data_IF_591014786854
#
_entry.id   IF_591014786854
#
_cell.length_a   1.000
_cell.length_b   1.000
_cell.length_c   1.000
_cell.angle_alpha   90.00
_cell.angle_beta   90.00
_cell.angle_gamma   90.00
#
_symmetry.space_group_name_H-M   'P 1'
#
loop_
_entity.id
_entity.type
_entity.pdbx_description
1 polymer ?
#
# COMPACT_ATOMS: atom_id res chain seq x y z
N UNK A 1 21.00 4.19 -41.46
CA UNK A 1 19.99 3.71 -40.27
C UNK A 1 19.44 4.60 -39.05
N UNK A 2 20.02 4.89 -37.78
CA UNK A 2 19.94 5.80 -37.31
C UNK A 2 19.32 7.30 -37.60
N UNK A 3 19.30 7.54 -38.72
CA UNK A 3 18.55 9.27 -39.24
C UNK A 3 17.06 8.68 -39.53
N UNK A 4 17.08 7.21 -39.90
CA UNK A 4 15.27 6.75 -40.14
C UNK A 4 15.04 6.47 -39.41
N UNK A 5 15.29 5.86 -38.29
CA UNK A 5 14.76 5.53 -36.79
C UNK A 5 14.42 6.57 -36.46
N UNK A 6 14.79 7.84 -35.76
CA UNK A 6 15.03 8.90 -35.56
C UNK A 6 13.66 9.75 -35.85
N UNK A 7 13.66 10.24 -37.63
CA UNK A 7 12.58 10.33 -38.46
C UNK A 7 11.56 9.60 -37.96
N UNK A 8 11.55 8.61 -37.72
CA UNK A 8 10.04 7.65 -37.27
C UNK A 8 9.52 7.93 -35.68
N UNK A 9 10.75 8.07 -34.63
CA UNK A 9 10.62 8.54 -33.47
C UNK A 9 9.90 9.71 -33.04
N UNK A 10 10.31 11.06 -34.25
CA UNK A 10 9.73 12.33 -33.91
C UNK A 10 8.40 12.19 -34.07
N UNK A 11 8.38 11.59 -35.71
CA UNK A 11 6.92 11.84 -36.10
C UNK A 11 5.93 10.98 -35.13
N UNK A 12 6.03 9.87 -34.68
CA UNK A 12 5.78 9.27 -33.67
C UNK A 12 4.99 10.14 -32.56
N UNK A 13 5.69 10.94 -32.17
CA UNK A 13 5.98 11.24 -31.10
C UNK A 13 5.23 12.82 -31.56
N UNK A 14 5.16 13.63 -32.80
CA UNK A 14 4.83 14.51 -33.07
C UNK A 14 2.84 14.37 -33.02
N UNK A 15 2.44 12.94 -33.78
CA UNK A 15 1.06 12.26 -34.53
C UNK A 15 0.76 12.58 -32.94
N UNK A 16 1.71 11.71 -31.33
CA UNK A 16 1.12 11.68 -30.32
C UNK A 16 0.30 12.61 -29.30
N UNK A 17 1.20 13.54 -29.83
CA UNK A 17 1.42 15.07 -29.31
C UNK A 17 0.06 16.16 -30.31
N UNK A 18 -0.33 15.57 -31.76
CA UNK A 18 -1.42 16.07 -32.25
C UNK A 18 -2.72 15.35 -31.58
N UNK A 19 -2.70 14.03 -32.04
CA UNK A 19 -3.74 13.09 -31.03
C UNK A 19 -4.20 13.74 -29.91
N UNK A 20 -3.08 13.32 -29.04
CA UNK A 20 -3.21 14.69 -27.49
C UNK A 20 -4.24 16.18 -27.45
N UNK A 21 -3.89 16.08 -28.53
CA UNK A 21 -4.37 17.85 -28.87
C UNK A 21 -5.98 17.91 -29.12
N UNK A 22 -5.65 16.99 -30.33
CA UNK A 22 -7.49 16.92 -30.64
C UNK A 22 -8.29 16.18 -30.02
N UNK A 23 -8.20 15.47 -29.32
CA UNK A 23 -8.91 14.78 -28.10
C UNK A 23 -8.81 15.36 -26.96
N UNK A 24 -8.23 16.83 -26.93
CA UNK A 24 -7.88 17.45 -25.42
C UNK A 24 -9.18 18.01 -25.05
N UNK A 25 -9.55 17.31 -24.27
CA UNK A 25 -11.06 17.37 -23.71
C UNK A 25 -12.31 16.90 -24.14
N UNK A 26 -11.80 15.45 -24.15
CA UNK A 26 -13.13 14.08 -24.87
C UNK A 26 -12.89 13.24 -23.86
N UNK A 27 -13.60 13.29 -22.91
CA UNK A 27 -13.23 11.68 -22.19
C UNK A 27 -14.14 10.71 -22.95
N UNK A 28 -12.96 9.39 -23.49
CA UNK A 28 -13.53 8.31 -24.23
C UNK A 28 -12.99 7.63 -23.22
N UNK A 29 -14.96 6.54 -23.66
CA UNK A 29 -15.15 5.37 -23.02
C UNK A 29 -13.87 4.53 -22.68
N UNK A 30 -13.60 3.85 -21.17
CA UNK A 30 -12.44 3.23 -21.16
C UNK A 30 -12.19 1.70 -21.88
N UNK A 31 -13.47 1.26 -22.82
CA UNK A 31 -12.97 0.32 -23.11
C UNK A 31 -13.26 0.47 -24.64
N UNK A 32 -13.30 1.65 -25.10
CA UNK A 32 -13.28 1.85 -26.47
C UNK A 32 -11.84 1.22 -27.33
N UNK A 33 -12.13 -0.14 -28.01
CA UNK A 33 -11.02 -0.45 -29.03
C UNK A 33 -10.84 0.16 -30.06
N UNK A 34 -9.46 1.18 -30.03
CA UNK A 34 -9.06 2.00 -31.14
C UNK A 34 -8.48 0.65 -31.99
N UNK A 35 -8.43 1.41 -33.34
CA UNK A 35 -7.54 0.78 -34.17
C UNK A 35 -5.91 0.63 -34.08
N UNK A 36 -5.21 -0.43 -34.18
CA UNK A 36 -3.23 -0.94 -33.80
C UNK A 36 -3.14 -0.61 -32.60
N UNK A 37 -3.98 0.74 -31.73
CA UNK A 37 -3.79 1.34 -30.25
C UNK A 37 -4.52 0.09 -29.51
N UNK A 38 -5.45 -0.70 -29.73
CA UNK A 38 -6.67 -1.58 -28.47
C UNK A 38 -7.28 0.10 -27.60
N UNK A 39 -6.91 -0.94 -26.44
CA UNK A 39 -7.08 -0.04 -25.15
C UNK A 39 -6.58 0.59 -24.33
N UNK A 40 -5.15 0.86 -25.74
CA UNK A 40 -3.64 1.90 -24.88
C UNK A 40 -4.11 3.67 -25.32
N UNK A 41 -4.86 3.85 -26.33
CA UNK A 41 -5.56 4.67 -27.19
C UNK A 41 -6.25 5.62 -26.00
N UNK A 42 -7.20 5.18 -25.39
CA UNK A 42 -8.05 5.08 -24.59
C UNK A 42 -7.45 6.10 -23.21
N UNK A 43 -6.16 4.55 -22.72
CA UNK A 43 -5.65 4.85 -21.68
C UNK A 43 -4.57 5.96 -21.87
N UNK A 44 -4.00 6.26 -23.17
CA UNK A 44 -3.27 7.98 -22.92
C UNK A 44 -4.21 8.81 -23.22
N UNK A 45 -5.07 9.28 -23.42
CA UNK A 45 -6.17 10.25 -24.02
C UNK A 45 -6.34 10.50 -22.33
N UNK A 46 -6.80 9.66 -21.36
CA UNK A 46 -7.61 9.75 -20.46
C UNK A 46 -5.99 9.78 -19.32
N UNK A 47 -5.09 10.29 -19.57
CA UNK A 47 -3.49 10.64 -19.14
C UNK A 47 -3.91 11.95 -17.93
N UNK A 48 -4.64 12.60 -17.77
CA UNK A 48 -5.38 13.29 -16.80
C UNK A 48 -5.94 12.55 -15.38
N UNK A 49 -5.94 10.94 -15.85
CA UNK A 49 -6.16 10.55 -14.58
C UNK A 49 -5.15 9.57 -14.14
N UNK A 50 -4.82 9.87 -13.06
CA UNK A 50 -3.58 8.93 -12.57
C UNK A 50 -3.96 7.39 -12.95
N UNK A 51 -3.19 6.52 -12.61
CA UNK A 51 -3.03 5.25 -12.95
C UNK A 51 -4.13 4.20 -12.70
N UNK A 52 -4.36 4.39 -11.60
CA UNK A 52 -5.17 3.75 -10.22
C UNK A 52 -6.72 3.98 -10.36
N UNK A 53 -6.67 5.53 -10.82
CA UNK A 53 -8.20 5.55 -11.20
C UNK A 53 -8.71 5.72 -12.43
N UNK A 54 -7.82 5.47 -13.09
CA UNK A 54 -8.21 4.95 -14.82
C UNK A 54 -8.68 3.48 -14.31
N UNK A 55 -7.47 2.94 -14.08
CA UNK A 55 -8.26 0.96 -13.79
C UNK A 55 -9.39 1.16 -13.32
N UNK A 56 -9.28 2.02 -11.86
CA UNK A 56 -11.05 2.23 -11.14
C UNK A 56 -12.58 2.43 -12.11
N UNK A 57 -11.92 3.29 -12.91
CA UNK A 57 -13.19 3.99 -14.10
C UNK A 57 -13.38 2.79 -14.79
N UNK A 58 -12.36 1.92 -15.42
CA UNK A 58 -12.52 0.67 -16.49
C UNK A 58 -13.15 -0.22 -15.55
N UNK A 59 -13.10 -0.83 -14.70
CA UNK A 59 -13.29 -1.81 -14.02
C UNK A 59 -14.84 -1.34 -13.48
N UNK A 60 -15.17 -0.03 -13.14
CA UNK A 60 -16.84 0.43 -12.62
C UNK A 60 -17.80 0.55 -13.39
N UNK A 61 -17.03 0.58 -15.42
CA UNK A 61 -17.78 0.72 -16.32
C UNK A 61 -17.90 -1.12 -17.26
N UNK A 62 -17.51 -2.12 -16.52
CA UNK A 62 -16.87 -3.64 -17.15
C UNK A 62 -17.48 -4.09 -16.46
N UNK A 63 -18.83 -4.03 -15.28
CA UNK A 63 -18.53 -5.34 -14.42
C UNK A 63 -18.03 -5.78 -13.52
N UNK A 64 -16.64 -5.06 -12.97
CA UNK A 64 -15.69 -5.33 -12.00
C UNK A 64 -14.94 -6.53 -12.67
N UNK A 65 -14.64 -6.95 -14.35
CA UNK A 65 -13.60 -7.54 -14.75
C UNK A 65 -13.75 -7.09 -16.48
N UNK A 66 -12.65 -6.69 -16.91
CA UNK A 66 -12.14 -5.80 -18.25
C UNK A 66 -11.40 -7.22 -18.92
N UNK A 67 -11.10 -7.45 -20.19
CA UNK A 67 -10.44 -7.93 -20.93
C UNK A 67 -9.43 -6.57 -22.32
N UNK A 68 -8.46 -6.27 -21.45
CA UNK A 68 -7.38 -5.34 -22.17
C UNK A 68 -6.93 -6.36 -23.29
N UNK A 69 -6.85 -5.51 -24.53
CA UNK A 69 -5.95 -5.77 -25.47
C UNK A 69 -4.82 -4.53 -26.06
N UNK A 70 -3.96 -4.21 -26.17
CA UNK A 70 -3.04 -3.21 -26.63
C UNK A 70 -1.71 -4.00 -27.57
N UNK A 71 -1.07 -3.39 -28.07
CA UNK A 71 0.24 -3.24 -29.37
C UNK A 71 0.68 -4.62 -28.36
N UNK A 72 1.31 -5.47 -28.84
CA UNK A 72 2.35 -6.26 -28.35
C UNK A 72 3.19 -5.87 -27.63
N UNK A 73 3.76 -4.90 -27.61
CA UNK A 73 5.26 -4.76 -26.98
C UNK A 73 4.46 -3.96 -25.48
N UNK A 74 3.23 -3.92 -25.46
CA UNK A 74 2.24 -3.99 -24.16
C UNK A 74 1.92 -4.75 -23.08
N UNK A 75 1.84 -3.99 -21.94
CA UNK A 75 1.28 -5.64 -21.27
C UNK A 75 -0.16 -5.35 -20.64
N UNK A 76 -0.73 -4.81 -21.94
CA UNK A 76 -2.32 -4.55 -22.05
C UNK A 76 -3.20 -5.71 -22.05
N UNK A 77 -2.39 -6.78 -22.98
CA UNK A 77 -3.08 -7.95 -23.39
C UNK A 77 -3.41 -8.39 -21.75
N UNK A 78 -4.07 -8.63 -21.35
CA UNK A 78 -4.48 -9.12 -20.16
C UNK A 78 -5.91 -8.79 -19.64
N UNK A 79 -6.18 -9.76 -18.33
CA UNK A 79 -7.42 -9.66 -17.53
C UNK A 79 -7.44 -8.86 -16.99
N UNK A 80 -7.79 -7.59 -16.93
CA UNK A 80 -8.46 -7.09 -15.10
C UNK A 80 -9.26 -7.40 -14.18
N UNK A 81 -9.52 -7.60 -12.86
CA UNK A 81 -10.31 -7.51 -12.27
C UNK A 81 -10.08 -7.29 -11.01
N UNK A 82 -11.48 -6.53 -10.27
CA UNK A 82 -11.61 -6.19 -8.80
C UNK A 82 -12.64 -6.94 -8.15
N UNK A 83 -13.48 -8.28 -8.65
CA UNK A 83 -14.33 -8.94 -8.40
C UNK A 83 -13.97 -10.04 -7.30
N UNK A 84 -14.36 -9.25 -5.84
CA UNK A 84 -14.29 -10.26 -4.90
C UNK A 84 -14.13 -11.64 -4.98
N UNK A 85 -14.85 -12.61 -6.06
CA UNK A 85 -15.28 -13.89 -6.25
C UNK A 85 -14.25 -14.22 -7.31
N UNK A 86 -13.68 -13.67 -8.07
CA UNK A 86 -12.75 -13.91 -9.00
C UNK A 86 -11.33 -13.87 -8.38
N UNK A 87 -11.16 -12.73 -7.23
CA UNK A 87 -10.18 -12.68 -6.26
C UNK A 87 -9.60 -13.49 -5.37
N UNK A 88 -11.04 -14.34 -4.90
CA UNK A 88 -11.01 -15.22 -3.77
C UNK A 88 -10.33 -16.45 -5.02
N UNK A 89 -10.87 -16.83 -5.84
CA UNK A 89 -10.88 -18.16 -7.29
C UNK A 89 -9.16 -18.21 -6.75
N UNK A 90 -8.82 -17.15 -7.57
CA UNK A 90 -7.39 -17.11 -8.15
C UNK A 90 -6.05 -16.72 -6.89
N UNK A 91 -6.57 -16.57 -5.73
CA UNK A 91 -5.43 -16.48 -4.28
C UNK A 91 -6.06 -17.33 -3.15
N UNK A 92 -7.04 -18.16 -3.70
CA UNK A 92 -7.25 -19.64 -2.52
C UNK A 92 -7.21 -20.67 -3.22
N UNK A 93 -8.61 -20.39 -4.71
CA UNK A 93 -9.32 -22.16 -4.63
C UNK A 93 -8.40 -22.65 -5.48
N UNK A 94 -7.94 -21.80 -6.81
CA UNK A 94 -7.65 -22.34 -7.79
C UNK A 94 -5.91 -21.45 -7.89
N UNK A 95 -5.46 -21.22 -7.01
CA UNK A 95 -3.93 -20.67 -6.54
C UNK A 95 -3.23 -21.40 -7.91
N UNK A 96 -2.99 -22.52 -7.51
CA UNK A 96 -2.37 -24.03 -8.26
C UNK A 96 -2.36 -23.35 -9.91
N UNK A 97 -3.07 -22.70 -10.74
CA UNK A 97 -3.05 -22.40 -11.85
C UNK A 97 -2.78 -20.87 -11.82
N UNK A 98 -2.65 -20.06 -10.92
CA UNK A 98 -2.25 -18.69 -11.26
C UNK A 98 -0.66 -18.71 -10.21
N UNK A 99 0.18 -18.30 -11.36
CA UNK A 99 1.23 -18.16 -10.64
C UNK A 99 1.72 -16.52 -10.66
N UNK A 100 3.03 -15.79 -10.15
CA UNK A 100 3.02 -14.58 -10.31
C UNK A 100 4.26 -14.38 -11.65
N UNK A 101 3.99 -15.29 -12.53
CA UNK A 101 4.64 -14.96 -13.80
C UNK A 101 6.03 -14.82 -14.06
N UNK A 102 6.67 -14.79 -15.09
CA UNK A 102 8.26 -15.01 -15.15
C UNK A 102 8.54 -13.61 -14.94
N UNK A 103 7.84 -12.36 -14.80
CA UNK A 103 8.08 -10.86 -15.04
C UNK A 103 8.42 -10.48 -13.48
N UNK A 104 7.57 -11.50 -12.69
CA UNK A 104 7.93 -11.22 -11.30
C UNK A 104 9.44 -11.59 -10.77
N UNK A 105 9.14 -12.85 -11.16
CA UNK A 105 10.64 -13.56 -11.40
C UNK A 105 11.56 -12.44 -11.31
N UNK A 106 11.88 -11.60 -12.69
CA UNK A 106 12.95 -11.16 -12.79
C UNK A 106 13.01 -9.97 -11.64
N UNK A 107 11.75 -9.53 -11.26
CA UNK A 107 12.18 -7.77 -10.49
C UNK A 107 12.69 -8.64 -9.46
N UNK A 108 12.55 -9.62 -8.66
CA UNK A 108 13.19 -10.56 -7.10
C UNK A 108 14.18 -11.15 -7.65
N UNK A 109 14.53 -10.98 -8.90
CA UNK A 109 16.16 -12.28 -8.91
C UNK A 109 17.09 -12.11 -8.57
N UNK A 110 17.29 -10.99 -7.87
CA UNK A 110 18.22 -10.30 -6.71
C UNK A 110 18.31 -11.54 -5.17
N UNK A 111 16.74 -11.58 -5.00
CA UNK A 111 16.16 -12.25 -3.89
C UNK A 111 16.36 -13.86 -4.12
N UNK A 112 16.94 -14.44 -5.10
CA UNK A 112 16.68 -15.63 -5.76
C UNK A 112 15.48 -16.78 -5.38
N UNK A 113 14.84 -17.76 -5.23
CA UNK A 113 13.88 -18.43 -4.94
C UNK A 113 13.43 -18.19 -3.54
N UNK A 114 13.74 -16.96 -3.11
CA UNK A 114 13.32 -17.01 -1.21
C UNK A 114 11.77 -16.59 -1.35
N UNK A 115 11.56 -16.25 -0.13
CA UNK A 115 9.71 -16.53 0.37
C UNK A 115 9.32 -15.53 -1.12
N UNK A 116 9.67 -14.34 -1.24
CA UNK A 116 8.81 -13.43 -2.05
C UNK A 116 8.62 -13.95 -3.57
N UNK A 117 9.71 -14.67 -4.40
CA UNK A 117 10.00 -14.99 -5.55
C UNK A 117 9.45 -16.73 -5.62
N UNK A 118 9.53 -17.33 -4.87
CA UNK A 118 9.33 -18.56 -4.94
C UNK A 118 7.64 -18.84 -4.96
N UNK A 119 7.58 -20.13 -5.34
CA UNK A 119 6.22 -20.52 -5.93
C UNK A 119 6.15 -22.18 -5.27
N UNK A 120 4.81 -22.92 -5.60
CA UNK A 120 4.73 -24.16 -4.99
C UNK A 120 5.10 -24.47 -4.29
N UNK A 121 6.32 -25.48 -3.98
CA UNK A 121 6.62 -26.13 -2.91
C UNK A 121 7.24 -26.30 -2.02
N UNK A 122 8.61 -24.98 -2.84
CA UNK A 122 9.53 -24.41 -2.29
C UNK A 122 9.05 -23.28 -1.64
N UNK A 123 7.76 -22.43 -1.81
CA UNK A 123 7.13 -21.32 -1.14
C UNK A 123 6.47 -21.80 0.26
N UNK A 124 5.67 -23.20 -0.17
CA UNK A 124 5.09 -23.93 1.71
C UNK A 124 6.05 -23.95 2.02
N UNK A 125 7.61 -24.48 1.82
CA UNK A 125 8.57 -24.95 2.93
C UNK A 125 9.03 -23.87 3.74
N UNK A 126 9.10 -22.41 3.17
CA UNK A 126 10.02 -21.55 3.57
C UNK A 126 8.90 -20.67 4.19
N UNK A 127 7.46 -20.87 3.77
CA UNK A 127 6.50 -20.37 4.41
C UNK A 127 6.53 -20.68 6.15
N UNK A 128 6.44 -22.35 6.01
CA UNK A 128 6.11 -22.99 6.95
C UNK A 128 7.21 -22.36 8.17
N UNK A 129 8.39 -22.18 7.62
CA UNK A 129 9.54 -21.92 8.97
C UNK A 129 9.52 -20.53 9.31
N UNK A 130 8.95 -19.55 8.09
CA UNK A 130 8.89 -17.70 8.53
C UNK A 130 7.17 -17.80 9.36
N UNK A 131 6.66 -18.73 9.58
CA UNK A 131 5.29 -18.54 10.15
C UNK A 131 5.28 -19.14 11.51
N UNK A 132 6.20 -19.81 11.65
CA UNK A 132 6.91 -20.23 13.30
C UNK A 132 7.77 -19.12 13.80
N UNK A 133 8.54 -18.60 12.73
CA UNK A 133 9.32 -17.56 14.19
C UNK A 133 8.73 -15.87 13.78
N UNK A 134 7.70 -15.92 13.27
CA UNK A 134 7.06 -14.53 13.91
C UNK A 134 5.66 -14.31 14.82
N UNK A 135 5.24 -16.16 14.71
CA UNK A 135 4.41 -16.14 15.88
C UNK A 135 5.34 -16.39 17.29
N UNK A 136 6.54 -16.71 17.17
CA UNK A 136 7.21 -17.09 18.40
C UNK A 136 7.62 -15.30 19.12
N UNK A 137 7.23 -15.82 20.93
CA UNK A 137 7.06 -14.50 21.63
C UNK A 137 8.34 -14.22 21.46
N UNK A 138 9.47 -14.43 21.85
CA UNK A 138 10.97 -14.22 21.79
C UNK A 138 11.28 -13.41 20.87
N UNK A 139 10.72 -13.70 19.63
CA UNK A 139 11.05 -13.14 18.16
C UNK A 139 10.22 -11.55 17.98
N UNK A 140 8.82 -11.81 18.66
CA UNK A 140 8.16 -10.51 18.71
C UNK A 140 8.66 -9.17 19.75
N UNK A 141 9.24 -9.87 20.81
CA UNK A 141 9.97 -9.33 21.68
C UNK A 141 11.24 -8.52 21.38
N UNK A 142 11.97 -8.94 20.66
CA UNK A 142 12.91 -8.72 19.77
C UNK A 142 12.74 -7.70 18.62
N UNK A 143 11.47 -7.98 18.25
CA UNK A 143 11.10 -6.55 17.42
C UNK A 143 10.48 -5.81 18.03
N UNK A 144 10.00 -5.93 18.83
CA UNK A 144 9.29 -4.35 19.89
C UNK A 144 10.88 -3.62 20.64
N UNK A 145 12.03 -4.24 20.81
CA UNK A 145 13.04 -4.01 20.99
C UNK A 145 13.59 -3.13 20.45
N UNK A 146 13.88 -3.58 19.23
CA UNK A 146 14.58 -2.98 18.16
C UNK A 146 13.79 -1.69 17.67
N UNK A 147 12.78 -1.74 17.37
CA UNK A 147 11.69 -0.50 17.17
C UNK A 147 11.87 0.15 18.30
N UNK A 148 11.69 -0.02 19.07
CA UNK A 148 11.87 1.12 20.62
C UNK A 148 13.95 1.52 20.33
N UNK A 149 14.52 1.35 20.98
CA UNK A 149 15.47 1.39 20.18
C UNK A 149 16.01 2.68 18.95
N UNK A 150 15.28 1.64 17.67
CA UNK A 150 15.47 3.02 16.45
C UNK A 150 14.48 4.32 16.65
N UNK A 151 13.55 4.28 17.19
CA UNK A 151 12.88 5.66 17.83
C UNK A 151 13.54 6.29 18.78
N UNK A 152 13.98 6.05 19.63
CA UNK A 152 14.71 6.68 20.67
C UNK A 152 15.97 7.20 20.06
N UNK A 153 16.76 6.00 19.12
CA UNK A 153 18.22 6.93 19.20
C UNK A 153 18.41 7.42 17.36
N UNK A 154 17.34 7.40 16.93
CA UNK A 154 16.60 7.96 15.65
C UNK A 154 15.75 9.11 15.86
N UNK A 155 14.86 8.25 15.55
CA UNK A 155 13.77 9.14 14.80
C UNK A 155 13.25 10.33 16.62
N UNK A 156 13.03 9.85 17.28
CA UNK A 156 12.82 11.15 18.50
C UNK A 156 14.00 12.56 18.29
N UNK A 157 15.10 12.53 17.96
CA UNK A 157 16.03 13.10 18.14
C UNK A 157 15.71 14.06 16.64
N UNK A 158 15.39 13.44 15.76
CA UNK A 158 15.02 13.91 14.28
C UNK A 158 13.79 14.75 14.36
N UNK A 159 12.68 14.66 15.40
CA UNK A 159 11.83 15.12 15.54
C UNK A 159 11.57 15.76 16.36
N UNK A 160 12.42 16.24 17.77
CA UNK A 160 13.03 17.06 19.18
C UNK A 160 13.57 18.02 18.15
N UNK A 161 14.64 17.97 17.65
CA UNK A 161 15.24 19.14 16.58
C UNK A 161 14.36 19.79 15.99
N UNK A 162 13.29 19.62 15.08
CA UNK A 162 12.49 20.03 14.35
C UNK A 162 11.60 20.96 14.98
N UNK A 163 11.45 20.19 15.57
CA UNK A 163 10.24 21.05 17.04
C UNK A 163 10.63 22.34 17.75
N UNK A 164 12.18 22.27 18.20
CA UNK A 164 12.96 23.07 18.34
C UNK A 164 13.27 24.36 17.35
N UNK A 165 13.44 23.84 16.51
CA UNK A 165 13.76 24.80 15.16
C UNK A 165 12.61 25.07 14.41
N UNK A 166 11.33 25.06 14.86
CA UNK A 166 9.99 25.04 14.13
C UNK A 166 9.67 24.18 12.66
N UNK A 167 10.86 23.76 12.17
CA UNK A 167 10.91 23.09 10.57
C UNK A 167 9.92 21.91 10.77
N UNK A 168 9.39 22.18 8.81
CA UNK A 168 8.94 21.17 8.53
C UNK A 168 9.18 19.65 8.29
N UNK A 169 8.70 18.08 8.95
CA UNK A 169 9.45 17.38 9.43
C UNK A 169 8.81 16.52 7.78
N UNK A 170 9.45 15.66 6.54
CA UNK A 170 9.16 14.46 6.02
C UNK A 170 8.22 13.07 7.05
N UNK A 171 7.54 12.82 7.57
CA UNK A 171 7.15 11.47 8.34
C UNK A 171 7.18 10.34 7.11
N UNK A 172 6.57 10.46 5.90
CA UNK A 172 7.16 9.23 4.76
C UNK A 172 8.15 9.08 5.24
N UNK A 173 9.12 10.06 4.67
CA UNK A 173 10.68 9.88 4.59
C UNK A 173 10.93 8.91 6.20
N UNK A 174 10.46 9.68 6.92
CA UNK A 174 10.70 9.33 8.78
C UNK A 174 10.60 7.79 8.63
N UNK A 175 9.10 7.50 8.20
CA UNK A 175 8.48 6.11 8.37
C UNK A 175 9.12 5.02 7.62
N UNK A 176 9.58 5.90 6.36
CA UNK A 176 10.32 4.72 5.35
C UNK A 176 11.59 4.55 5.75
N UNK A 177 12.29 4.93 6.10
CA UNK A 177 13.64 4.78 6.86
C UNK A 177 13.50 4.43 8.34
N UNK A 178 12.57 4.23 9.28
CA UNK A 178 12.48 3.37 9.91
C UNK A 178 12.10 1.81 9.65
N UNK A 179 11.08 1.63 8.71
CA UNK A 179 10.62 0.45 8.05
C UNK A 179 11.92 -0.45 7.33
N UNK A 180 12.90 0.72 6.46
CA UNK A 180 13.93 0.23 6.18
C UNK A 180 15.21 -0.24 7.34
N UNK A 181 15.05 0.82 8.22
CA UNK A 181 16.29 -0.07 9.08
C UNK A 181 16.23 -1.33 9.68
N UNK A 182 14.55 -1.47 10.32
CA UNK A 182 13.62 -2.44 11.11
C UNK A 182 14.32 -3.73 9.93
N UNK A 183 13.62 -3.77 8.67
CA UNK A 183 13.62 -4.59 7.88
C UNK A 183 14.89 -5.00 7.59
N UNK A 184 15.68 -4.17 7.33
CA UNK A 184 17.70 -4.66 7.21
C UNK A 184 18.24 -5.46 8.52
N UNK A 185 17.91 -4.85 8.75
CA UNK A 185 18.41 -5.73 10.60
C UNK A 185 17.63 -6.69 10.87
N UNK A 186 16.62 -7.00 10.59
CA UNK A 186 16.03 -8.88 10.59
C UNK A 186 16.55 -9.62 9.49
N UNK A 187 16.08 -9.23 7.88
CA UNK A 187 16.11 -9.87 7.31
C UNK A 187 17.77 -9.98 6.49
N UNK A 188 18.90 -9.22 6.95
CA UNK A 188 20.01 -9.01 6.77
C UNK A 188 20.65 -8.74 7.82
N UNK A 189 20.23 -8.64 9.03
CA UNK A 189 21.35 -8.57 10.40
C UNK A 189 21.93 -7.10 10.25
N UNK A 190 21.76 -6.60 9.18
CA UNK A 190 22.64 -5.56 8.95
C UNK A 190 21.68 -4.11 9.39
N UNK A 191 21.85 -3.59 10.25
CA UNK A 191 21.52 -2.08 10.55
C UNK A 191 21.98 -0.59 9.74
N UNK A 192 21.41 -0.38 8.77
CA UNK A 192 21.57 0.52 7.40
C UNK A 192 21.69 1.79 8.12
N UNK A 193 21.30 2.07 9.64
CA UNK A 193 21.44 3.52 10.34
C UNK A 193 20.82 4.64 9.58
N UNK A 194 19.96 4.54 8.49
CA UNK A 194 18.90 5.65 7.58
C UNK A 194 18.63 6.61 8.13
N UNK A 195 18.17 6.72 9.14
CA UNK A 195 17.51 7.46 10.61
C UNK A 195 18.54 8.49 11.03
N UNK A 196 19.18 9.40 10.21
CA UNK A 196 20.47 10.30 11.00
C UNK A 196 20.01 11.72 11.10
N UNK A 197 20.81 12.64 11.74
CA UNK A 197 20.17 14.11 11.36
C UNK A 197 20.19 14.79 10.07
N UNK A 198 20.91 14.31 9.00
CA UNK A 198 21.50 14.58 8.14
C UNK A 198 20.48 14.67 6.96
N UNK A 199 18.94 15.17 7.13
CA UNK A 199 18.22 15.02 6.22
C UNK A 199 17.92 16.04 4.87
N UNK A 200 17.53 15.33 3.71
CA UNK A 200 17.18 15.87 2.69
C UNK A 200 15.62 15.94 2.91
N UNK A 201 14.68 17.41 2.73
CA UNK A 201 13.55 17.71 3.21
C UNK A 201 12.14 17.49 1.58
N UNK A 202 11.62 16.84 1.72
CA UNK A 202 10.34 16.57 0.53
C UNK A 202 8.87 16.49 1.53
N UNK A 203 7.77 16.88 1.02
CA UNK A 203 6.50 16.95 1.82
C UNK A 203 5.02 16.23 1.12
N UNK A 204 4.54 16.10 2.30
CA UNK A 204 2.64 16.09 2.61
C UNK A 204 1.82 15.25 2.54
N UNK A 205 0.49 15.54 3.42
CA UNK A 205 -0.39 14.28 3.69
C UNK A 205 -2.09 14.96 3.73
N UNK A 206 -2.65 14.08 3.64
CA UNK A 206 -3.79 13.93 3.82
C UNK A 206 -4.57 12.87 5.08
N UNK A 207 -4.15 12.69 6.43
CA UNK A 207 -4.90 11.23 7.44
C UNK A 207 -5.02 12.19 8.78
N UNK A 208 -5.29 13.48 8.99
CA UNK A 208 -4.47 13.63 10.87
C UNK A 208 -5.93 14.86 11.61
N UNK A 209 -6.84 14.38 11.29
CA UNK A 209 -8.09 15.03 11.69
C UNK A 209 -8.57 14.08 12.96
N UNK A 210 -8.24 12.75 12.63
CA UNK A 210 -8.57 11.18 13.45
C UNK A 210 -7.71 11.05 14.88
N UNK A 211 -6.52 12.07 14.99
CA UNK A 211 -5.73 12.13 15.97
C UNK A 211 -5.79 11.76 17.32
N UNK A 212 -7.47 12.67 17.53
CA UNK A 212 -7.90 12.97 18.40
C UNK A 212 -8.54 12.22 19.17
N UNK A 213 -9.44 11.24 18.19
CA UNK A 213 -9.53 10.31 18.72
C UNK A 213 -8.78 8.92 18.81
N UNK A 214 -7.92 8.81 18.60
CA UNK A 214 -6.28 7.59 19.01
C UNK A 214 -5.47 8.62 20.50
N UNK A 215 -5.44 9.79 20.66
CA UNK A 215 -5.16 10.08 21.74
C UNK A 215 -5.88 9.92 23.06
N UNK A 216 -7.64 9.94 22.77
CA UNK A 216 -8.60 9.51 23.91
C UNK A 216 -8.26 7.90 24.15
N UNK A 217 -8.33 7.37 23.13
CA UNK A 217 -8.45 6.22 23.26
C UNK A 217 -6.96 5.83 24.30
N UNK A 218 -5.84 6.28 23.99
CA UNK A 218 -3.96 6.17 24.53
C UNK A 218 -4.54 6.51 25.70
N UNK A 219 -5.25 7.47 26.24
CA UNK A 219 -5.50 8.24 27.83
C UNK A 219 -6.35 6.87 28.48
N UNK A 220 -7.11 6.54 27.35
CA UNK A 220 -8.00 5.30 27.95
C UNK A 220 -7.38 4.21 28.53
N UNK A 221 -6.60 3.59 27.91
CA UNK A 221 -6.17 2.24 27.26
C UNK A 221 -4.92 1.80 28.88
N UNK A 222 -4.36 2.89 28.40
CA UNK A 222 -3.23 3.01 29.48
C UNK A 222 -3.39 3.46 31.19
N UNK A 223 -4.46 4.03 31.15
CA UNK A 223 -4.76 5.25 32.53
C UNK A 223 -4.11 6.46 32.78
N UNK A 224 -3.51 6.60 31.99
CA UNK A 224 -2.17 7.50 31.94
C UNK A 224 -2.55 9.21 32.28
N UNK A 225 -1.76 9.99 33.23
CA UNK A 225 -2.77 10.88 33.82
C UNK A 225 -1.65 12.24 33.06
N UNK A 226 -2.23 13.63 32.94
CA UNK A 226 -1.42 14.64 32.03
C UNK A 226 -0.53 14.44 32.64
N UNK A 227 0.74 14.23 32.37
CA UNK A 227 2.16 14.77 32.95
C UNK A 227 2.81 13.72 33.05
N UNK A 228 2.43 12.19 32.71
CA UNK A 228 3.37 10.71 32.66
C UNK A 228 4.05 10.88 31.76
N UNK A 229 5.02 10.36 31.86
CA UNK A 229 6.64 10.39 31.08
C UNK A 229 6.19 9.25 29.76
N UNK A 230 6.79 9.58 28.73
CA UNK A 230 6.04 8.32 27.97
C UNK A 230 7.23 6.69 27.97
N UNK A 231 5.63 5.78 28.24
CA UNK A 231 6.55 4.55 28.25
C UNK A 231 6.18 4.21 27.50
N UNK A 232 7.20 3.47 26.17
CA UNK A 232 6.92 2.41 25.36
C UNK A 232 5.60 1.22 25.49
N UNK A 233 4.71 1.19 24.95
CA UNK A 233 3.71 -0.13 25.45
C UNK A 233 3.66 -1.42 25.16
N UNK A 234 4.00 -1.83 25.73
CA UNK A 234 4.10 -3.70 25.28
C UNK A 234 3.64 -4.05 23.92
N UNK A 235 3.71 -5.34 23.43
CA UNK A 235 3.32 -6.17 22.54
C UNK A 235 1.58 -6.52 23.09
N UNK A 236 1.80 -6.44 24.61
CA UNK A 236 0.10 -6.66 24.51
C UNK A 236 -0.88 -5.23 24.73
N UNK A 237 0.22 -4.65 25.33
CA UNK A 237 -0.89 -3.00 25.37
C UNK A 237 -1.62 -2.31 23.80
N UNK A 238 -0.56 -2.38 23.16
CA UNK A 238 -0.77 -2.00 21.52
C UNK A 238 -1.95 -3.13 21.04
N UNK A 239 -2.26 -4.35 21.46
CA UNK A 239 -3.40 -5.54 20.78
C UNK A 239 -4.72 -4.48 21.29
N UNK A 240 -4.86 -3.50 22.54
CA UNK A 240 -5.69 -2.84 23.34
C UNK A 240 -6.72 -1.84 22.49
N UNK A 241 -5.22 -1.22 21.16
CA UNK A 241 -5.68 0.24 20.38
C UNK A 241 -6.85 -0.90 19.36
N UNK A 242 -8.03 -0.49 19.62
CA UNK A 242 -9.15 -0.94 18.59
C UNK A 242 -9.11 0.22 17.40
N UNK A 243 -9.21 1.27 17.68
CA UNK A 243 -9.62 2.57 17.21
C UNK A 243 -8.26 2.82 16.45
N UNK A 244 -7.34 2.94 16.81
CA UNK A 244 -6.05 2.58 16.13
C UNK A 244 -5.66 1.77 14.40
N UNK A 245 -6.07 0.67 15.57
CA UNK A 245 -6.22 -1.03 14.29
C UNK A 245 -7.25 -0.42 13.31
N UNK A 246 -8.35 -0.33 13.06
CA UNK A 246 -9.63 0.02 12.52
C UNK A 246 -9.30 1.56 11.68
N UNK A 247 -8.70 2.82 12.41
CA UNK A 247 -7.98 3.92 11.42
C UNK A 247 -6.65 3.10 10.58
N UNK A 248 -6.27 1.91 11.05
CA UNK A 248 -4.89 1.62 9.91
C UNK A 248 -5.34 0.84 9.22
N UNK A 249 -6.24 -0.45 9.64
CA UNK A 249 -7.02 -0.95 8.26
C UNK A 249 -7.75 -0.16 7.08
N UNK A 250 -8.58 1.27 7.62
CA UNK A 250 -9.51 2.45 6.71
C UNK A 250 -8.21 2.68 6.11
N UNK A 251 -6.74 2.92 6.61
CA UNK A 251 -5.85 3.54 5.69
C UNK A 251 -5.63 2.61 4.66
N UNK A 252 -5.43 1.16 5.38
CA UNK A 252 -4.87 0.21 4.43
C UNK A 252 -6.05 -0.01 3.26
N UNK A 253 -7.13 0.23 3.45
CA UNK A 253 -8.56 -0.27 2.56
C UNK A 253 -8.33 0.91 1.52
N UNK A 254 -8.13 2.35 1.48
CA UNK A 254 -8.18 3.19 0.79
C UNK A 254 -6.71 3.02 -0.21
N UNK A 255 -5.38 3.06 0.70
CA UNK A 255 -4.16 3.03 0.29
C UNK A 255 -3.30 1.89 0.23
N UNK A 256 -4.03 0.61 -0.48
CA UNK A 256 -2.80 -0.40 -0.11
C UNK A 256 -1.28 -0.53 -0.83
N UNK A 257 -0.75 -0.88 -0.08
CA UNK A 257 0.50 -0.41 -0.77
C UNK A 257 1.01 -1.26 -1.45
N UNK A 258 0.01 -2.33 -2.28
CA UNK A 258 0.51 -3.10 -3.48
C UNK A 258 -0.89 -2.72 -4.01
N UNK A 259 -1.39 -1.45 -4.70
CA UNK A 259 -2.32 -1.29 -5.44
C UNK A 259 -3.07 -2.38 -6.21
N UNK A 260 -1.85 -2.80 -7.31
CA UNK A 260 -1.93 -3.66 -8.62
C UNK A 260 -1.43 -4.73 -8.15
N UNK A 261 -2.12 -6.02 -8.36
CA UNK A 261 -1.74 -7.70 -8.00
C UNK A 261 -1.61 -8.02 -9.30
N UNK A 262 -0.11 -8.31 -9.97
CA UNK A 262 -0.09 -9.70 -11.35
C UNK A 262 -0.71 -10.92 -11.11
N UNK A 263 -0.94 -11.77 -11.61
CA UNK A 263 -0.70 -13.20 -11.71
C UNK A 263 -0.67 -13.74 -13.31
N UNK A 264 -0.36 -14.63 -13.49
CA UNK A 264 -0.57 -15.64 -15.05
C UNK A 264 -1.04 -16.79 -14.89
N UNK A 265 -1.93 -16.94 -15.64
CA UNK A 265 -2.00 -18.42 -15.79
C UNK A 265 -1.57 -19.30 -16.25
N UNK A 266 -1.56 -20.63 -15.53
CA UNK A 266 -0.48 -21.60 -16.18
C UNK A 266 -1.71 -22.44 -17.72
N UNK A 267 -2.81 -22.76 -17.04
CA UNK A 267 -3.50 -23.22 -18.32
C UNK A 267 -4.63 -22.27 -18.23
N UNK A 268 -5.39 -22.43 -19.50
CA UNK A 268 -6.80 -21.85 -19.47
C UNK A 268 -7.72 -21.78 -18.60
N UNK A 269 -8.41 -20.91 -18.42
CA UNK A 269 -9.47 -21.39 -17.20
C UNK A 269 -10.88 -20.37 -17.57
N UNK A 270 -11.99 -20.67 -16.74
CA UNK A 270 -13.08 -19.53 -16.26
C UNK A 270 -13.44 -19.02 -15.32
N UNK A 271 -13.04 -17.59 -14.68
CA UNK A 271 -13.26 -17.39 -14.03
C UNK A 271 -14.58 -17.37 -13.08
N UNK A 272 -14.84 -17.09 -12.20
CA UNK A 272 -16.60 -17.58 -11.21
C UNK A 272 -17.32 -16.05 -12.33
N UNK A 273 -16.67 -15.06 -12.52
CA UNK A 273 -17.49 -14.00 -13.55
C UNK A 273 -18.43 -14.60 -14.71
N UNK A 274 -17.61 -15.84 -14.79
CA UNK A 274 -17.46 -16.25 -16.54
C UNK A 274 -16.80 -15.77 -18.00
N UNK A 275 -15.66 -14.41 -17.41
CA UNK A 275 -14.12 -14.40 -18.01
C UNK A 275 -13.61 -15.18 -18.45
N UNK A 276 -13.09 -15.78 -19.72
CA UNK A 276 -12.30 -16.44 -19.79
C UNK A 276 -10.89 -16.36 -20.10
N UNK A 277 -10.14 -17.03 -19.15
CA UNK A 277 -8.17 -16.56 -19.21
C UNK A 277 -7.47 -17.81 -20.03
N UNK A 278 -6.87 -16.84 -20.82
CA UNK A 278 -5.87 -18.13 -21.64
C UNK A 278 -4.86 -18.89 -21.05
N UNK A 279 -3.69 -19.33 -21.51
CA UNK A 279 -2.84 -20.29 -21.61
C UNK A 279 -1.13 -18.78 -21.52
N UNK A 280 -0.82 -18.95 -20.28
CA UNK A 280 -0.15 -17.94 -20.02
C UNK A 280 -0.49 -16.31 -20.22
N UNK A 281 -1.61 -16.29 -19.60
CA UNK A 281 -2.40 -14.95 -19.91
C UNK A 281 -1.88 -14.27 -18.75
N UNK A 282 -1.63 -13.18 -18.47
CA UNK A 282 -1.43 -11.86 -17.45
C UNK A 282 -3.02 -11.89 -17.27
N UNK A 283 -3.03 -11.49 -15.83
CA UNK A 283 -4.33 -10.76 -15.07
C UNK A 283 -3.67 -9.88 -13.89
N UNK A 284 -4.22 -8.77 -13.99
CA UNK A 284 -4.31 -7.66 -13.47
C UNK A 284 -5.05 -7.31 -12.17
N UNK A 285 -4.91 -7.93 -10.50
CA UNK A 285 -5.98 -8.04 -9.86
C UNK A 285 -6.28 -6.64 -8.90
N UNK A 286 -7.02 -5.50 -9.16
CA UNK A 286 -6.59 -4.51 -8.96
C UNK A 286 -7.52 -4.11 -7.18
N UNK A 287 -6.37 -4.22 -6.34
CA UNK A 287 -7.00 -3.90 -4.91
C UNK A 287 -7.43 -2.56 -4.57
N UNK A 288 -6.79 -1.68 -5.12
CA UNK A 288 -7.24 -0.29 -4.85
C UNK A 288 -8.30 -0.49 -5.18
N UNK A 289 -9.10 -0.53 -6.70
CA UNK A 289 -10.25 -0.27 -7.13
C UNK A 289 -11.40 -1.14 -6.58
N UNK A 290 -11.32 -2.62 -5.71
CA UNK A 290 -11.92 -3.25 -4.74
C UNK A 290 -12.36 -2.28 -4.08
N UNK A 291 -11.48 -1.39 -3.47
CA UNK A 291 -11.65 -0.54 -1.97
C UNK A 291 -12.57 0.12 -2.54
N UNK A 292 -12.98 0.90 -3.33
CA UNK A 292 -13.65 1.62 -4.09
C UNK A 292 -15.09 1.66 -4.58
N UNK A 293 -15.32 0.29 -4.36
CA UNK A 293 -16.82 -0.21 -5.00
C UNK A 293 -17.68 0.05 -4.05
N UNK A 294 -19.05 1.02 -4.47
CA UNK A 294 -19.92 1.19 -3.59
C UNK A 294 -20.19 -0.34 -3.51
N UNK A 295 -20.79 -1.37 -4.19
CA UNK A 295 -21.09 -2.94 -3.83
C UNK A 295 -20.32 -3.63 -3.37
N UNK A 296 -19.14 -3.38 -2.31
CA UNK A 296 -18.71 -3.99 -1.91
C UNK A 296 -18.36 -3.32 -0.83
N UNK A 297 -18.74 -2.20 -0.72
CA UNK A 297 -18.25 -0.91 0.44
C UNK A 297 -19.40 -0.04 0.95
N UNK A 298 -20.04 -0.19 -0.13
CA UNK A 298 -21.71 0.83 0.42
C UNK A 298 -21.19 2.07 0.05
N UNK A 299 -21.78 3.02 -0.31
CA UNK A 299 -21.83 4.37 -0.48
C UNK A 299 -20.96 5.07 -0.03
N UNK A 300 -20.18 5.01 1.26
CA UNK A 300 -19.21 5.34 1.82
C UNK A 300 -18.08 5.00 1.78
N UNK A 301 -18.27 4.42 0.41
CA UNK A 301 -16.82 3.45 -0.08
C UNK A 301 -15.48 4.82 -0.13
N UNK A 302 -15.53 5.57 -0.19
CA UNK A 302 -14.62 6.52 -0.51
C UNK A 302 -14.20 7.46 0.35
N UNK A 303 -15.24 7.71 2.01
CA UNK A 303 -15.23 8.24 2.87
C UNK A 303 -13.91 7.63 3.54
N UNK A 304 -12.68 8.03 4.67
CA UNK A 304 -12.20 7.71 5.62
C UNK A 304 -13.25 7.28 6.47
N UNK A 305 -13.03 6.17 7.05
CA UNK A 305 -14.38 5.66 8.59
C UNK A 305 -14.00 4.36 8.93
N UNK A 306 -13.35 4.90 10.20
CA UNK A 306 -12.72 3.70 11.08
C UNK A 306 -13.55 2.76 11.91
N UNK A 307 -14.23 3.34 12.31
CA UNK A 307 -15.88 2.88 12.40
C UNK A 307 -16.45 1.67 12.14
N UNK A 308 -16.56 1.91 10.59
CA UNK A 308 -16.64 0.51 9.89
C UNK A 308 -16.12 -0.96 10.56
N UNK A 309 -14.61 -0.81 10.75
CA UNK A 309 -14.41 -1.89 11.75
C UNK A 309 -14.52 -2.19 12.69
N UNK A 310 -15.31 -1.56 13.60
CA UNK A 310 -15.47 -1.63 15.23
C UNK A 310 -16.94 -2.56 15.26
N UNK A 311 -17.05 -3.44 15.77
CA UNK A 311 -18.67 -3.83 16.27
C UNK A 311 -18.97 -2.87 17.38
N UNK A 312 -20.66 -3.21 17.40
CA UNK A 312 -20.99 -2.44 18.84
C UNK A 312 -20.42 -2.81 19.95
N UNK A 313 -19.59 -3.45 20.21
CA UNK A 313 -19.04 -3.92 21.31
C UNK A 313 -17.53 -3.63 21.46
N UNK A 314 -17.52 -2.58 20.50
CA UNK A 314 -16.16 -2.19 20.23
C UNK A 314 -14.96 -3.18 20.26
N UNK A 315 -15.02 -3.81 19.18
CA UNK A 315 -13.85 -5.24 18.77
C UNK A 315 -13.95 -4.77 17.64
N UNK A 316 -12.49 -5.29 17.17
CA UNK A 316 -12.37 -5.51 15.45
C UNK A 316 -12.83 -6.62 14.56
N UNK A 317 -14.07 -6.18 13.83
CA UNK A 317 -14.90 -7.11 13.14
C UNK A 317 -13.91 -7.56 12.30
N UNK A 318 -14.13 -9.06 12.02
CA UNK A 318 -13.32 -9.77 11.09
C UNK A 318 -14.50 -9.56 9.66
N UNK A 319 -13.35 -8.65 8.62
CA UNK A 319 -13.74 -8.43 7.38
C UNK A 319 -12.88 -9.20 6.49
N UNK A 320 -13.67 -10.42 5.66
CA UNK A 320 -13.07 -11.65 5.01
C UNK A 320 -12.46 -11.24 4.13
N UNK A 321 -11.11 -11.91 3.45
CA UNK A 321 -9.73 -11.37 2.87
C UNK A 321 -10.19 -11.09 1.51
N UNK A 322 -11.18 -11.96 1.02
CA UNK A 322 -11.75 -11.49 -0.61
C UNK A 322 -12.18 -10.31 -0.81
N UNK A 323 -12.84 -9.64 0.48
CA UNK A 323 -13.49 -8.26 0.57
C UNK A 323 -12.06 -7.29 0.86
N UNK A 324 -11.57 -7.66 1.92
CA UNK A 324 -10.10 -6.72 2.29
C UNK A 324 -9.01 -7.29 1.57
N UNK A 325 -8.15 -7.25 0.68
CA UNK A 325 -7.44 -7.54 0.15
C UNK A 325 -5.87 -6.76 -0.01
N UNK A 326 -5.50 -5.89 0.47
CA UNK A 326 -4.37 -5.75 1.06
C UNK A 326 -3.45 -6.47 1.50
N UNK A 327 -3.84 -7.80 2.85
CA UNK A 327 -2.87 -8.53 2.86
C UNK A 327 -2.87 -10.19 2.18
N UNK A 328 -3.04 -9.74 0.76
CA UNK A 328 -4.06 -10.47 -0.05
C UNK A 328 -4.64 -11.62 0.78
N UNK A 329 -4.81 -12.73 -0.13
CA UNK A 329 -6.01 -13.68 0.81
C UNK A 329 -5.72 -15.22 0.51
N UNK A 330 -6.28 -16.26 1.04
CA UNK A 330 -5.89 -17.76 1.16
C UNK A 330 -4.83 -18.03 1.53
N UNK A 331 -4.05 -18.90 1.12
CA UNK A 331 -2.56 -19.73 1.41
C UNK A 331 -1.77 -18.53 1.20
N UNK A 332 -1.94 -17.73 -0.17
CA UNK A 332 -1.28 -16.50 -0.33
C UNK A 332 -1.26 -15.23 0.67
N UNK A 333 -2.18 -15.36 1.50
CA UNK A 333 -2.19 -14.22 2.77
C UNK A 333 -0.53 -13.79 3.11
N UNK A 334 -0.95 -12.63 3.42
CA UNK A 334 0.56 -11.59 3.57
C UNK A 334 1.25 -12.35 5.54
N UNK A 335 2.28 -12.63 5.11
CA UNK A 335 2.78 -13.52 6.34
C UNK A 335 3.61 -12.86 7.41
N UNK A 336 3.36 -11.42 7.35
CA UNK A 336 3.97 -10.52 7.99
C UNK A 336 2.95 -9.55 8.42
N UNK A 337 1.89 -9.75 8.11
CA UNK A 337 0.68 -8.76 8.61
C UNK A 337 0.93 -8.66 10.19
N UNK A 338 0.63 -9.09 11.08
CA UNK A 338 0.25 -9.13 12.17
C UNK A 338 2.12 -7.82 12.96
N UNK A 339 2.93 -8.81 11.98
CA UNK A 339 4.41 -7.87 12.67
C UNK A 339 3.84 -6.46 11.94
N UNK A 340 3.85 -5.98 10.42
CA UNK A 340 3.50 -5.19 10.13
C UNK A 340 2.75 -4.02 10.82
N UNK A 341 1.42 -4.71 11.73
CA UNK A 341 0.39 -3.94 12.08
C UNK A 341 0.86 -3.23 13.45
N UNK A 342 2.05 -4.53 14.04
CA UNK A 342 2.27 -3.78 15.37
C UNK A 342 3.41 -2.99 15.28
N UNK A 343 3.96 -2.35 14.27
CA UNK A 343 5.15 -1.85 13.89
C UNK A 343 4.30 -0.70 13.75
N UNK A 344 3.69 -0.16 13.42
CA UNK A 344 2.62 1.12 12.93
C UNK A 344 1.94 1.11 13.79
N UNK A 345 1.55 0.36 15.09
CA UNK A 345 0.91 1.01 16.02
C UNK A 345 2.10 1.61 17.10
N UNK A 346 2.98 0.40 17.22
CA UNK A 346 4.15 0.91 17.91
C UNK A 346 4.89 2.65 17.41
N UNK A 347 4.88 2.47 16.42
CA UNK A 347 5.55 4.52 15.72
C UNK A 347 4.27 5.11 15.40
N UNK A 348 2.92 4.81 15.34
CA UNK A 348 2.12 5.65 15.51
C UNK A 348 1.64 6.37 16.90
N UNK A 349 1.59 5.55 17.77
CA UNK A 349 1.17 5.65 19.09
C UNK A 349 2.57 6.53 19.96
N UNK A 350 3.53 5.65 19.37
CA UNK A 350 5.15 7.02 20.02
C UNK A 350 5.01 8.38 19.58
N UNK A 351 4.73 8.56 18.78
CA UNK A 351 4.92 9.95 17.24
C UNK A 351 3.65 10.47 18.40
N UNK A 352 2.21 10.36 18.27
CA UNK A 352 1.07 11.03 18.60
C UNK A 352 0.79 10.94 19.96
N UNK A 353 1.66 10.17 20.60
CA UNK A 353 1.94 10.36 21.91
C UNK A 353 2.61 12.10 22.52
N UNK A 354 4.24 11.69 21.79
CA UNK A 354 4.82 12.60 22.58
C UNK A 354 4.92 13.88 21.60
N UNK A 355 4.40 14.39 20.63
CA UNK A 355 4.35 14.87 19.66
C UNK A 355 2.81 15.87 19.19
N UNK A 356 2.61 16.89 18.79
CA UNK A 356 1.45 17.44 18.34
C UNK A 356 1.74 17.63 16.80
N UNK A 357 0.62 16.59 16.25
CA UNK A 357 1.54 16.93 14.86
C UNK A 357 0.37 18.06 14.07
N UNK A 358 0.86 19.12 13.13
CA UNK A 358 0.19 19.58 11.96
C UNK A 358 0.73 19.52 10.84
N UNK A 359 -0.17 19.22 9.91
CA UNK A 359 -0.51 19.46 8.41
C UNK A 359 0.33 20.95 7.61
N UNK A 360 1.18 20.91 6.98
CA UNK A 360 1.84 22.11 6.43
C UNK A 360 0.43 22.38 5.99
N UNK A 361 0.21 24.08 6.08
CA UNK A 361 -1.22 24.67 5.21
C UNK A 361 -0.62 24.48 3.77
N UNK A 362 -2.15 24.46 2.80
CA UNK A 362 -1.98 24.35 1.43
C UNK A 362 -1.00 23.17 0.49
N UNK A 363 -0.97 21.98 1.93
CA UNK A 363 0.09 20.73 1.02
C UNK A 363 -1.08 20.00 0.22
N UNK A 364 -0.43 19.65 -0.77
CA UNK A 364 -1.12 18.82 -1.70
C UNK A 364 -1.24 17.51 -1.95
N UNK A 365 -1.84 16.36 -2.04
CA UNK A 365 -1.92 14.86 -1.50
C UNK A 365 -2.57 14.35 -2.62
N UNK A 366 -1.73 13.38 -3.23
CA UNK A 366 -1.88 12.88 -4.52
C UNK A 366 -1.21 11.34 -4.59
N UNK A 367 -2.09 10.18 -4.67
CA UNK A 367 -0.74 8.87 -5.01
C UNK A 367 0.34 9.59 -5.97
N UNK A 368 1.11 8.35 -5.78
CA UNK A 368 2.54 8.27 -6.89
C UNK A 368 1.79 7.49 -8.14
N UNK A 369 2.11 7.61 -9.38
CA UNK A 369 1.92 6.40 -10.18
C UNK A 369 3.49 5.35 -9.91
N UNK A 370 3.46 4.72 -8.95
CA UNK A 370 4.52 3.92 -8.78
C UNK A 370 3.50 2.06 -8.59
N UNK A 371 4.68 1.32 -8.50
CA UNK A 371 4.53 -0.31 -7.77
C UNK A 371 3.65 -0.32 -6.77
N UNK A 372 4.40 0.42 -6.12
CA UNK A 372 4.33 0.60 -4.55
C UNK A 372 3.33 2.18 -4.43
N UNK A 373 2.33 1.76 -3.67
CA UNK A 373 1.42 3.47 -3.55
C UNK A 373 2.74 4.19 -2.38
N UNK A 374 2.49 5.08 -2.86
CA UNK A 374 2.76 5.98 -1.77
C UNK A 374 2.41 7.47 -1.99
N UNK A 375 2.52 8.59 -1.24
CA UNK A 375 2.55 9.88 -1.36
C UNK A 375 3.37 10.47 -2.05
N UNK A 376 2.52 10.86 -3.50
CA UNK A 376 3.57 11.85 -4.51
C UNK A 376 4.48 12.74 -4.06
N UNK A 377 4.17 13.70 -3.07
CA UNK A 377 4.88 14.87 -2.18
C UNK A 377 5.37 14.45 -1.04
N UNK A 378 4.96 12.75 -0.37
CA UNK A 378 5.62 13.40 0.79
C UNK A 378 5.00 13.54 2.21
N UNK A 379 5.52 13.59 2.97
CA UNK A 379 4.57 13.70 4.44
C UNK A 379 5.03 15.16 5.16
N UNK A 380 5.12 16.22 4.86
CA UNK A 380 5.80 17.83 5.83
C UNK A 380 4.59 17.96 6.88
N UNK A 381 5.03 18.29 7.90
CA UNK A 381 4.25 18.48 9.43
C UNK A 381 5.14 19.20 10.18
N UNK A 382 4.46 20.13 10.27
CA UNK A 382 4.70 21.02 11.55
C UNK A 382 4.56 20.29 13.25
N UNK A 383 5.61 19.94 14.07
CA UNK A 383 5.65 19.51 15.26
C UNK A 383 5.88 20.04 16.31
N UNK A 384 5.07 20.06 17.19
CA UNK A 384 5.33 20.58 18.69
C UNK A 384 5.70 19.62 19.59
N UNK A 385 6.37 19.36 20.76
CA UNK A 385 7.12 18.68 21.78
C UNK A 385 5.11 18.81 22.25
N UNK A 386 4.39 17.63 23.01
CA UNK A 386 3.32 17.89 23.92
C UNK A 386 4.67 18.30 25.36
N UNK A 387 4.03 19.35 25.36
CA UNK A 387 5.43 19.76 26.87
C UNK A 387 4.70 18.89 28.11
N UNK A 388 5.51 17.89 28.33
CA UNK A 388 6.05 17.51 29.73
C UNK A 388 7.27 17.83 29.68
N UNK A 389 7.22 19.02 30.53
CA UNK A 389 8.49 19.30 31.80
C UNK A 389 8.23 18.76 32.72
N UNK A 390 8.91 18.12 32.95
CA UNK A 390 8.61 17.17 34.67
C UNK A 390 10.14 17.76 34.57
N UNK A 391 10.49 18.81 35.46
CA UNK A 391 11.67 18.99 36.01
C UNK A 391 11.65 17.88 37.01
#
# INVERSE_FOLDING_TARGET
MATVEVVIAVISLLALSLLGFLFRGKITHPLTNWPLLGHLGPFLINTRLEVHDYVTYLLSHSGYTAHLEGPPFTRLNCVATSDPQNIHYILSSNMSNFNKGPNFKKIFDLWGDGILAADADSWRFHRRLNRSLFNHSGFLGLVERTARQKMESGMFPILDQAAKLGNAVDLRDLFQRFTIDITCKFLLGIDLNSLSIDLPVVPFSKAFDEVKQIKEELKEAFHLKEGEKWQFPSFQDINKLVYLHAAIYETLRLYPPVPLNYKTSIEPDTLPSGDKVGKDQEILISYYTQARMESIWGADCLEFKPERWISEKGEIIHVGSSKFTTFSAGPRACLGKDLALMEMKLAITAVIWNYRIEVVKGHSVAPANSIILYPKHGLKVHITKNFIIVK
#
